data_IF_092813315763
#
_entry.id   IF_092813315763
#
_cell.length_a   1.000
_cell.length_b   1.000
_cell.length_c   1.000
_cell.angle_alpha   90.00
_cell.angle_beta   90.00
_cell.angle_gamma   90.00
#
_symmetry.space_group_name_H-M   'P 1'
#
loop_
_entity.id
_entity.type
_entity.pdbx_description
1 polymer ?
#
# COMPACT_ATOMS: atom_id res chain seq x y z
N UNK A 1 -19.66 14.06 5.80
CA UNK A 1 -18.42 13.65 5.66
C UNK A 1 -17.85 12.14 6.33
N UNK A 2 -17.04 12.15 5.27
CA UNK A 2 -16.12 10.89 5.07
C UNK A 2 -16.04 9.76 6.40
N UNK A 3 -16.35 9.96 7.82
CA UNK A 3 -15.83 9.49 8.60
C UNK A 3 -16.83 7.78 8.42
N UNK A 4 -18.46 8.84 7.83
CA UNK A 4 -19.25 7.28 7.98
C UNK A 4 -19.17 6.61 6.65
N UNK A 5 -18.79 6.93 5.72
CA UNK A 5 -18.14 6.32 4.49
C UNK A 5 -17.01 5.35 5.00
N UNK A 6 -16.00 5.81 5.17
CA UNK A 6 -14.77 5.38 5.68
C UNK A 6 -15.49 3.84 6.77
N UNK A 7 -15.90 4.08 7.66
CA UNK A 7 -16.64 3.06 8.84
C UNK A 7 -17.53 2.40 8.24
N UNK A 8 -18.37 2.75 7.41
CA UNK A 8 -19.94 2.02 7.15
C UNK A 8 -19.51 0.78 6.85
N UNK A 9 -18.59 0.00 6.79
CA UNK A 9 -18.80 -1.84 7.13
C UNK A 9 -18.02 -2.20 8.75
N UNK A 10 -18.05 -1.05 9.32
CA UNK A 10 -17.75 -1.47 10.62
C UNK A 10 -18.64 -2.00 11.74
N UNK A 11 -18.86 -3.67 11.81
CA UNK A 11 -19.71 -3.95 12.99
C UNK A 11 -19.68 -3.46 14.41
N UNK A 12 -20.93 -3.30 14.47
CA UNK A 12 -20.74 -2.45 16.34
C UNK A 12 -20.35 -3.73 16.64
N UNK A 13 -19.60 -3.04 17.80
CA UNK A 13 -18.82 -3.24 19.58
C UNK A 13 -17.50 -3.21 18.95
N UNK A 14 -16.73 -2.51 18.25
CA UNK A 14 -15.62 -1.97 17.88
C UNK A 14 -14.87 -2.04 16.58
N UNK A 15 -13.40 -2.25 16.33
CA UNK A 15 -12.62 -2.10 15.34
C UNK A 15 -13.20 -3.85 14.50
N UNK A 16 -13.23 -3.89 13.40
CA UNK A 16 -12.73 -5.00 12.85
C UNK A 16 -11.39 -4.90 11.90
N UNK A 17 -11.15 -5.71 11.46
CA UNK A 17 -9.53 -6.10 10.18
C UNK A 17 -9.93 -5.41 8.96
N UNK A 18 -10.97 -4.82 9.32
CA UNK A 18 -10.95 -4.44 7.58
C UNK A 18 -11.33 -2.46 7.67
N UNK A 19 -11.63 -1.90 8.84
CA UNK A 19 -11.18 -0.80 9.00
C UNK A 19 -9.76 -0.23 9.48
N UNK A 20 -8.87 -1.33 9.91
CA UNK A 20 -7.53 -1.46 10.40
C UNK A 20 -6.60 -2.04 9.55
N UNK A 21 -7.20 -2.44 8.26
CA UNK A 21 -6.59 -2.46 7.05
C UNK A 21 -6.71 -1.35 5.95
N UNK A 22 -7.79 -0.51 5.67
CA UNK A 22 -7.94 0.47 5.11
C UNK A 22 -7.12 1.30 5.77
N UNK A 23 -6.59 1.53 7.13
CA UNK A 23 -6.16 2.81 7.48
C UNK A 23 -4.65 2.55 6.84
N UNK A 24 -3.90 1.37 7.34
CA UNK A 24 -3.10 0.90 7.26
C UNK A 24 -2.53 1.04 5.48
N UNK A 25 -3.51 0.86 4.31
CA UNK A 25 -3.19 0.99 3.10
C UNK A 25 -3.17 2.64 3.15
N UNK A 26 -3.88 3.59 3.81
CA UNK A 26 -3.87 4.86 3.25
C UNK A 26 -3.19 5.47 4.05
N UNK A 27 -2.50 4.61 5.23
CA UNK A 27 -0.99 5.21 5.76
C UNK A 27 0.32 4.96 4.94
N UNK A 28 -0.26 3.88 4.26
CA UNK A 28 1.16 3.31 3.10
C UNK A 28 1.35 4.90 2.22
N UNK A 29 0.73 4.67 1.49
CA UNK A 29 0.27 5.76 0.80
C UNK A 29 0.41 7.07 0.83
N UNK A 30 0.03 7.18 1.87
CA UNK A 30 0.13 9.37 2.28
C UNK A 30 2.01 9.00 2.82
N UNK A 31 2.29 8.36 3.63
CA UNK A 31 4.10 8.28 3.91
C UNK A 31 5.33 7.34 2.76
N UNK A 32 4.70 6.70 1.90
CA UNK A 32 5.60 6.04 0.80
C UNK A 32 5.73 7.39 -0.19
N UNK A 33 4.76 8.30 -0.44
CA UNK A 33 4.78 9.09 -1.37
C UNK A 33 5.07 8.75 -2.63
N UNK A 34 4.63 7.74 -3.22
CA UNK A 34 4.45 6.76 -4.46
C UNK A 34 3.39 6.22 -4.83
N UNK A 35 3.21 5.51 -6.06
CA UNK A 35 1.96 5.14 -6.48
C UNK A 35 2.32 3.74 -6.27
N UNK A 36 1.10 3.11 -5.32
CA UNK A 36 1.79 1.61 -5.37
C UNK A 36 0.77 0.58 -6.25
N UNK A 37 1.22 -0.74 -6.82
CA UNK A 37 0.13 -1.49 -7.28
C UNK A 37 -0.57 -2.51 -6.40
N UNK A 38 -1.97 -3.22 -6.87
CA UNK A 38 -2.26 -3.86 -5.99
C UNK A 38 -1.53 -5.06 -5.64
N UNK A 39 -0.30 -5.70 -6.61
CA UNK A 39 0.33 -6.74 -6.23
C UNK A 39 1.34 -6.29 -5.02
N UNK A 40 2.29 -5.39 -5.56
CA UNK A 40 3.03 -4.57 -4.42
C UNK A 40 1.98 -4.26 -3.11
N UNK A 41 1.45 -3.64 -2.76
CA UNK A 41 0.56 -3.66 -1.50
C UNK A 41 0.47 -5.24 -0.79
N UNK A 42 -0.23 -6.15 -1.91
CA UNK A 42 -0.86 -7.59 -0.89
C UNK A 42 0.48 -7.89 -1.06
N UNK A 43 2.02 -8.29 -1.78
CA UNK A 43 3.12 -8.94 -0.75
C UNK A 43 3.30 -8.16 0.19
N UNK A 44 3.39 -6.83 0.38
CA UNK A 44 3.70 -6.04 1.51
C UNK A 44 2.94 -6.77 2.84
N UNK A 45 1.79 -6.70 2.71
CA UNK A 45 0.57 -6.92 3.83
C UNK A 45 0.67 -9.06 4.16
N UNK A 46 0.96 -9.43 2.87
CA UNK A 46 1.15 -10.88 3.21
C UNK A 46 2.78 -11.38 4.04
N UNK A 47 3.60 -10.25 3.58
CA UNK A 47 4.88 -11.12 3.78
C UNK A 47 4.89 -11.01 5.66
N UNK A 48 3.97 -10.03 5.98
CA UNK A 48 3.99 -9.65 7.72
C UNK A 48 2.80 -10.01 8.29
N UNK A 49 2.27 -10.81 7.41
CA UNK A 49 0.79 -11.67 8.05
C UNK A 49 -0.23 -11.02 8.47
N UNK A 50 -0.62 -9.50 7.81
CA UNK A 50 -0.94 -8.06 8.22
C UNK A 50 -2.80 -8.41 7.66
N UNK A 51 -2.81 -8.72 6.71
CA UNK A 51 -3.84 -9.28 5.97
C UNK A 51 -3.79 -10.36 5.04
N UNK A 52 -5.12 -11.17 4.94
CA UNK A 52 -5.00 -11.91 3.37
C UNK A 52 -5.38 -11.55 2.68
N UNK A 53 -5.49 -11.92 1.31
CA UNK A 53 -5.70 -11.73 -0.23
C UNK A 53 -7.29 -11.02 -0.25
N UNK A 54 -8.13 -11.74 0.70
CA UNK A 54 -9.63 -11.36 0.42
C UNK A 54 -9.96 -10.57 1.27
N UNK A 55 -9.37 -10.48 2.48
CA UNK A 55 -9.72 -8.91 3.60
C UNK A 55 -9.10 -7.38 2.87
N UNK A 56 -7.58 -7.67 2.13
CA UNK A 56 -7.06 -6.66 1.44
C UNK A 56 -7.96 -6.45 0.26
N UNK A 57 -8.31 -7.53 -0.68
CA UNK A 57 -8.94 -7.02 -1.80
C UNK A 57 -10.24 -6.07 -1.63
N UNK A 58 -10.45 -6.91 -0.53
CA UNK A 58 -12.34 -5.58 -0.45
C UNK A 58 -12.21 -4.65 -0.19
N UNK A 59 -11.00 -4.25 1.23
CA UNK A 59 -10.63 -2.84 1.51
C UNK A 59 -10.55 -2.15 -0.30
N UNK A 60 -9.54 -2.60 -0.72
CA UNK A 60 -8.76 -1.86 -1.57
C UNK A 60 -10.64 -1.07 -2.50
N UNK A 61 -10.89 -2.41 -3.15
CA UNK A 61 -12.40 -1.92 -3.18
C UNK A 61 -13.33 -0.63 -2.70
N UNK A 62 -13.43 -1.08 -1.66
CA UNK A 62 -14.23 -0.38 -0.87
C UNK A 62 -13.76 1.30 -1.07
N UNK A 63 -12.13 1.60 -0.22
CA UNK A 63 -11.88 2.55 -0.82
C UNK A 63 -11.31 3.63 -1.80
N UNK A 64 -11.65 2.48 -2.98
CA UNK A 64 -11.45 3.29 -4.56
C UNK A 64 -12.71 3.16 -4.49
N UNK A 65 -14.34 2.70 -4.33
CA UNK A 65 -15.67 2.75 -4.16
C UNK A 65 -16.14 4.61 -3.61
N UNK A 66 -15.70 4.65 -2.55
CA UNK A 66 -15.52 5.77 -1.12
C UNK A 66 -14.78 7.08 -1.74
N UNK A 67 -13.78 6.67 -2.62
CA UNK A 67 -12.84 8.10 -3.25
C UNK A 67 -11.37 8.36 -2.45
N UNK A 68 -11.41 7.78 -1.71
CA UNK A 68 -10.38 7.75 -0.11
C UNK A 68 -9.07 7.56 -1.01
N UNK A 69 -9.04 6.86 -2.45
CA UNK A 69 -7.81 6.31 -2.90
C UNK A 69 -8.30 5.96 -4.68
N UNK A 70 -7.62 6.58 -5.55
CA UNK A 70 -7.57 6.38 -6.54
C UNK A 70 -6.90 5.88 -7.49
N UNK A 71 -7.16 4.80 -8.26
CA UNK A 71 -6.22 3.76 -9.65
C UNK A 71 -5.82 4.46 -10.63
N UNK A 72 -4.67 4.87 -11.16
CA UNK A 72 -4.26 5.49 -12.79
C UNK A 72 -3.53 4.29 -13.13
N UNK A 73 -3.54 4.07 -14.59
CA UNK A 73 -2.41 3.08 -15.15
C UNK A 73 -1.23 4.04 -15.54
N UNK A 74 -0.27 3.63 -15.51
CA UNK A 74 1.01 4.09 -15.77
C UNK A 74 1.25 3.76 -17.17
N UNK A 75 2.44 4.53 -17.29
CA UNK A 75 3.17 4.36 -18.95
C UNK A 75 3.45 3.17 -19.10
N UNK A 76 3.85 2.35 -18.05
CA UNK A 76 4.62 0.87 -18.18
C UNK A 76 3.07 0.19 -18.08
N UNK A 77 1.94 0.03 -18.24
CA UNK A 77 0.67 -0.32 -18.23
C UNK A 77 0.25 -0.70 -16.78
N UNK A 78 0.70 -0.69 -15.56
CA UNK A 78 0.70 -1.23 -14.58
C UNK A 78 -0.47 0.08 -14.14
N UNK A 79 -1.46 -0.62 -13.16
CA UNK A 79 -2.19 0.14 -12.22
C UNK A 79 -1.70 0.50 -10.96
N UNK A 80 -1.52 1.97 -10.38
CA UNK A 80 -1.00 2.23 -8.95
C UNK A 80 -1.94 2.97 -8.31
N UNK A 81 -2.40 2.69 -7.21
CA UNK A 81 -3.43 3.43 -6.44
C UNK A 81 -2.28 4.83 -5.80
N UNK A 82 -3.29 5.68 -5.55
CA UNK A 82 -2.87 7.19 -5.36
C UNK A 82 -3.52 7.30 -3.89
N UNK A 83 -3.19 7.94 -3.23
CA UNK A 83 -4.12 8.35 -2.05
C UNK A 83 -4.81 10.08 -2.21
N UNK A 84 -5.78 10.26 -2.45
CA UNK A 84 -6.45 11.51 -2.17
C UNK A 84 -6.26 12.72 -1.32
N UNK A 85 -6.88 13.77 -1.34
CA UNK A 85 -7.05 14.62 -0.50
C UNK A 85 -7.86 13.97 0.91
N UNK A 86 -8.83 13.63 0.46
CA UNK A 86 -9.78 12.83 1.39
C UNK A 86 -9.50 11.36 2.33
N UNK A 87 -8.51 10.74 1.34
CA UNK A 87 -7.90 9.54 1.95
C UNK A 87 -6.80 10.20 2.82
N UNK A 88 -5.82 11.02 2.64
CA UNK A 88 -5.30 11.95 4.14
C UNK A 88 -5.89 12.08 5.02
N UNK A 89 -6.73 12.98 5.11
CA UNK A 89 -7.81 13.95 5.92
C UNK A 89 -7.93 12.60 6.87
N UNK A 90 -8.79 11.20 6.18
CA UNK A 90 -9.06 10.50 6.59
C UNK A 90 -8.11 9.28 7.30
N UNK A 91 -7.23 9.36 6.84
CA UNK A 91 -5.80 8.43 7.08
C UNK A 91 -5.55 8.86 8.41
N UNK A 92 -4.86 10.54 8.31
CA UNK A 92 -4.63 11.17 9.70
C UNK A 92 -5.71 11.17 10.80
N UNK A 93 -7.02 10.94 10.90
CA UNK A 93 -7.96 11.40 11.88
C UNK A 93 -7.95 9.82 12.55
N UNK A 94 -7.84 8.87 11.28
CA UNK A 94 -7.72 7.73 12.25
C UNK A 94 -6.86 6.58 12.35
N UNK A 95 -5.44 7.26 12.20
CA UNK A 95 -4.45 6.66 12.50
C UNK A 95 -4.31 5.96 13.70
N UNK A 96 -4.29 6.69 14.76
CA UNK A 96 -3.99 6.12 15.85
C UNK A 96 -4.90 4.94 16.65
N UNK A 97 -5.99 4.51 15.52
CA UNK A 97 -6.77 3.34 15.78
C UNK A 97 -6.02 1.88 15.60
N UNK A 98 -4.88 2.48 15.10
CA UNK A 98 -3.95 1.07 14.28
C UNK A 98 -2.81 1.29 15.56
N UNK A 99 -2.54 0.34 15.81
CA UNK A 99 -1.18 0.20 17.03
C UNK A 99 0.45 1.07 16.39
N UNK A 100 0.90 1.65 17.05
CA UNK A 100 1.94 2.16 16.21
C UNK A 100 3.19 1.02 15.73
N UNK A 101 3.37 0.33 16.62
CA UNK A 101 4.07 -0.92 16.19
C UNK A 101 3.53 -1.93 14.79
N UNK A 102 2.10 -1.75 14.37
CA UNK A 102 1.86 -2.31 13.37
C UNK A 102 2.04 -1.46 12.73
N UNK A 103 1.74 -0.16 12.43
CA UNK A 103 1.89 0.81 11.37
C UNK A 103 3.59 1.41 11.12
N UNK A 104 4.45 0.98 11.99
CA UNK A 104 6.00 1.03 11.67
C UNK A 104 6.11 -0.01 10.80
N UNK A 105 5.97 -1.82 11.46
CA UNK A 105 5.73 -2.49 10.64
C UNK A 105 5.71 -2.94 9.16
N UNK A 106 4.37 -2.13 9.10
CA UNK A 106 3.89 -2.31 7.71
C UNK A 106 4.83 -0.79 6.33
N UNK A 107 5.08 0.36 7.36
CA UNK A 107 5.86 1.47 6.89
C UNK A 107 7.15 0.71 6.40
N UNK A 108 8.37 0.16 7.34
CA UNK A 108 9.39 -0.62 7.00
C UNK A 108 9.10 -1.87 5.94
N UNK A 109 8.03 -2.33 6.03
CA UNK A 109 8.03 -3.55 5.38
C UNK A 109 8.02 -3.35 3.50
N UNK A 110 7.42 -2.13 3.36
CA UNK A 110 7.45 -1.38 2.54
C UNK A 110 8.50 -0.60 1.73
N UNK A 111 9.04 0.18 2.56
CA UNK A 111 10.24 0.74 2.32
C UNK A 111 11.57 -0.14 1.92
N UNK A 112 11.37 -1.63 2.67
CA UNK A 112 12.00 -2.48 2.53
C UNK A 112 12.06 -3.31 1.25
N UNK A 113 10.79 -3.16 0.46
CA UNK A 113 10.47 -4.30 -0.54
C UNK A 113 10.79 -3.17 -1.34
N UNK A 114 10.41 -1.76 -1.69
CA UNK A 114 11.01 -0.87 -2.77
C UNK A 114 12.71 -1.07 -2.73
N UNK A 115 13.56 -0.82 -1.64
CA UNK A 115 14.68 -0.72 -1.88
C UNK A 115 15.16 -2.15 -2.49
N UNK A 116 14.76 -3.39 -1.90
CA UNK A 116 15.17 -4.24 -2.72
C UNK A 116 15.01 -4.79 -3.97
N UNK A 117 13.90 -3.95 -4.90
CA UNK A 117 13.92 -3.79 -6.00
C UNK A 117 14.75 -2.68 -6.72
N UNK A 118 15.01 -2.21 -6.25
CA UNK A 118 15.94 -1.15 -6.75
C UNK A 118 17.39 -1.78 -6.51
N UNK A 119 17.67 -2.40 -5.63
CA UNK A 119 18.85 -3.43 -5.71
C UNK A 119 19.24 -4.42 -6.46
N UNK A 120 18.36 -4.66 -6.87
CA UNK A 120 18.13 -5.99 -7.78
C UNK A 120 18.16 -5.40 -9.29
N UNK A 121 17.76 -4.74 -9.42
CA UNK A 121 17.13 -3.55 -10.74
C UNK A 121 18.69 -3.47 -10.83
N UNK A 122 19.81 -2.77 -9.75
CA UNK A 122 20.97 -2.10 -10.28
C UNK A 122 21.71 -3.19 -10.66
N UNK A 123 21.28 -4.74 -9.98
CA UNK A 123 22.47 -5.77 -10.38
C UNK A 123 22.45 -5.88 -11.46
N UNK A 124 21.03 -6.60 -12.36
CA UNK A 124 20.75 -6.62 -13.27
C UNK A 124 21.47 -5.81 -14.17
N UNK A 125 21.40 -4.15 -14.18
CA UNK A 125 21.96 -3.70 -14.71
C UNK A 125 23.52 -3.83 -15.02
N UNK A 126 24.13 -4.13 -14.06
CA UNK A 126 25.36 -4.55 -13.68
C UNK A 126 26.25 -5.87 -14.40
N UNK A 127 25.26 -6.63 -14.31
CA UNK A 127 25.51 -7.90 -15.09
C UNK A 127 25.68 -8.08 -16.20
N UNK A 128 24.46 -6.82 -16.87
CA UNK A 128 24.65 -6.25 -18.25
C UNK A 128 25.66 -6.03 -18.62
N UNK A 129 26.30 -5.12 -18.36
CA UNK A 129 26.88 -4.78 -18.69
C UNK A 129 28.52 -5.09 -18.63
N UNK A 130 28.80 -6.48 -17.57
CA UNK A 130 29.99 -6.71 -17.48
C UNK A 130 29.76 -8.02 -18.60
N UNK A 131 28.46 -8.73 -19.06
CA UNK A 131 28.68 -9.16 -20.41
C UNK A 131 28.71 -8.91 -21.46
N UNK A 132 28.49 -7.56 -21.62
CA UNK A 132 29.12 -7.12 -22.59
C UNK A 132 29.97 -6.42 -23.01
N UNK A 133 30.76 -6.16 -21.70
CA UNK A 133 32.27 -6.05 -21.79
C UNK A 133 32.81 -7.05 -22.45
N UNK A 134 32.68 -8.22 -21.78
CA UNK A 134 33.23 -9.50 -22.18
C UNK A 134 32.82 -10.28 -23.66
N UNK A 135 31.89 -9.39 -24.61
CA UNK A 135 31.78 -10.06 -25.88
C UNK A 135 32.39 -8.81 -26.44
N UNK A 136 33.41 -8.20 -26.40
CA UNK A 136 34.32 -7.45 -26.99
C UNK A 136 35.22 -8.27 -27.84
#
# INVERSE_FOLDING_TARGET
MDRNAFTADVRPGGLTEGLEIKILICYLLHHIHRGMSFAEINEIFRSKGIANYFEYSQEISRLLHSGHIVSKKEIDGVERFYITDLGVKTSVMFEKDVPAAIRETALKAAQDYYLRQRIERDNEVKVEQVSDGYNI
#
